data_IF_877451748043
#
_entry.id   IF_877451748043
#
_cell.length_a   1.000
_cell.length_b   1.000
_cell.length_c   1.000
_cell.angle_alpha   90.00
_cell.angle_beta   90.00
_cell.angle_gamma   90.00
#
_symmetry.space_group_name_H-M   'P 1'
#
loop_
_entity.id
_entity.type
_entity.pdbx_description
1 polymer ?
#
# COMPACT_ATOMS: atom_id res chain seq x y z
N UNK A 1 87.33 -18.46 -25.27
CA UNK A 1 86.68 -18.55 -24.06
C UNK A 1 85.58 -18.59 -24.22
N UNK A 2 84.84 -19.53 -23.62
CA UNK A 2 83.51 -19.57 -23.37
C UNK A 2 82.67 -19.08 -22.18
N UNK A 3 81.81 -18.39 -22.02
CA UNK A 3 81.13 -17.83 -20.30
C UNK A 3 80.08 -18.79 -20.76
N UNK A 4 79.91 -19.28 -19.53
CA UNK A 4 78.78 -20.25 -19.00
C UNK A 4 77.74 -19.03 -18.59
N UNK A 5 76.72 -20.30 -19.61
CA UNK A 5 74.89 -19.60 -19.29
C UNK A 5 74.31 -19.60 -17.83
N UNK A 6 73.73 -18.32 -17.57
CA UNK A 6 72.97 -18.09 -16.61
C UNK A 6 71.87 -18.98 -16.52
N UNK A 7 71.53 -19.87 -15.08
CA UNK A 7 70.87 -20.68 -15.13
C UNK A 7 69.37 -19.51 -14.41
N UNK A 8 68.15 -20.29 -14.95
CA UNK A 8 66.93 -19.41 -14.94
C UNK A 8 66.71 -19.44 -13.41
N UNK A 9 66.84 -18.87 -12.51
CA UNK A 9 65.85 -18.46 -11.58
C UNK A 9 64.45 -18.64 -11.01
N UNK A 10 64.60 -19.66 -9.76
CA UNK A 10 63.09 -20.46 -9.99
C UNK A 10 62.12 -18.74 -9.09
N UNK A 11 61.14 -18.80 -9.31
CA UNK A 11 60.41 -17.63 -8.66
C UNK A 11 60.26 -18.03 -7.34
N UNK A 12 60.26 -17.04 -6.30
CA UNK A 12 60.69 -16.96 -4.71
C UNK A 12 58.94 -16.87 -4.58
N UNK A 13 58.49 -18.02 -4.05
CA UNK A 13 57.09 -18.06 -3.39
C UNK A 13 56.81 -17.23 -2.25
N UNK A 14 55.80 -16.05 -2.77
CA UNK A 14 55.98 -15.10 -1.43
C UNK A 14 55.32 -15.93 -0.23
N UNK A 15 55.51 -15.49 1.00
CA UNK A 15 54.63 -16.08 2.51
C UNK A 15 53.13 -16.00 2.01
N UNK A 16 52.81 -17.03 1.89
CA UNK A 16 50.87 -17.06 2.25
C UNK A 16 50.86 -16.26 3.35
N UNK A 17 49.57 -15.43 3.58
CA UNK A 17 49.23 -14.68 5.10
C UNK A 17 48.43 -15.61 5.45
N UNK A 18 48.47 -15.83 7.14
CA UNK A 18 47.66 -16.90 7.81
C UNK A 18 46.31 -16.81 7.71
N UNK A 19 46.18 -17.86 7.10
CA UNK A 19 44.76 -18.77 7.32
C UNK A 19 44.02 -18.56 8.24
N UNK A 20 43.25 -17.30 9.08
CA UNK A 20 42.79 -17.07 10.38
C UNK A 20 41.75 -18.37 10.36
N UNK A 21 40.73 -19.09 11.06
CA UNK A 21 39.77 -20.45 11.25
C UNK A 21 39.00 -19.08 11.43
N UNK A 22 37.74 -19.59 10.25
CA UNK A 22 36.57 -18.37 10.43
C UNK A 22 35.60 -19.05 11.59
N UNK A 23 35.35 -17.83 12.35
CA UNK A 23 34.65 -18.21 13.85
C UNK A 23 33.26 -18.61 12.98
N UNK A 24 32.47 -19.38 13.53
CA UNK A 24 31.41 -19.45 13.06
C UNK A 24 30.43 -18.37 13.36
N UNK A 25 29.96 -17.91 12.44
CA UNK A 25 28.67 -17.22 11.83
C UNK A 25 27.41 -17.98 13.00
N UNK A 26 27.52 -17.49 14.00
CA UNK A 26 26.31 -17.56 14.48
C UNK A 26 24.82 -16.81 13.85
N UNK A 27 24.11 -17.39 12.75
CA UNK A 27 23.09 -17.45 12.54
C UNK A 27 21.94 -17.16 13.99
N UNK A 28 21.89 -15.68 13.90
CA UNK A 28 20.55 -15.38 14.43
C UNK A 28 19.46 -16.15 14.83
N UNK A 29 18.86 -16.56 15.65
CA UNK A 29 17.48 -17.62 15.30
C UNK A 29 16.78 -16.01 14.69
N UNK A 30 16.12 -16.75 13.59
CA UNK A 30 15.12 -15.32 12.44
C UNK A 30 13.93 -15.94 13.81
N UNK A 31 13.55 -14.90 14.39
CA UNK A 31 12.24 -14.85 15.25
C UNK A 31 10.75 -14.62 14.32
N UNK A 32 9.92 -15.61 14.06
CA UNK A 32 9.03 -15.29 13.10
C UNK A 32 8.45 -13.70 13.68
N UNK A 33 8.45 -12.64 12.98
CA UNK A 33 8.05 -11.19 13.20
C UNK A 33 6.29 -11.43 13.52
N UNK A 34 5.98 -11.59 14.82
CA UNK A 34 4.69 -11.76 14.94
C UNK A 34 4.50 -10.50 14.04
N UNK A 35 3.21 -10.85 13.08
CA UNK A 35 2.36 -9.53 12.08
C UNK A 35 2.06 -8.24 13.20
N UNK A 36 2.47 -7.35 12.91
CA UNK A 36 2.29 -6.42 13.99
C UNK A 36 0.52 -6.06 13.82
N UNK A 37 0.05 -5.99 14.70
CA UNK A 37 -1.47 -5.89 14.74
C UNK A 37 -2.13 -4.55 14.45
N UNK A 38 -2.95 -4.78 12.84
CA UNK A 38 -3.06 -3.36 12.60
C UNK A 38 -4.66 -3.32 12.60
N UNK A 39 -5.50 -2.54 13.64
CA UNK A 39 -6.97 -2.28 13.74
C UNK A 39 -7.46 -2.12 12.57
N UNK A 40 -7.14 -1.39 11.56
CA UNK A 40 -7.50 -0.86 10.68
C UNK A 40 -7.44 -1.74 9.27
N UNK A 41 -6.57 -2.94 9.53
CA UNK A 41 -6.30 -4.02 8.65
C UNK A 41 -7.41 -5.05 8.55
N UNK A 42 -8.30 -5.27 7.89
CA UNK A 42 -9.31 -6.15 7.76
C UNK A 42 -8.79 -7.53 6.56
N UNK A 43 -7.57 -7.04 6.32
CA UNK A 43 -7.23 -8.17 4.78
C UNK A 43 -7.80 -9.58 5.17
N UNK A 44 -7.49 -10.41 6.51
CA UNK A 44 -7.69 -11.76 7.05
C UNK A 44 -8.96 -11.58 7.24
N UNK A 45 -10.01 -11.01 7.01
CA UNK A 45 -11.62 -11.22 7.61
C UNK A 45 -12.12 -11.89 5.55
N UNK A 46 -11.34 -11.31 4.81
CA UNK A 46 -11.95 -11.67 3.53
C UNK A 46 -11.03 -12.39 2.65
N UNK A 47 -12.04 -13.65 2.04
CA UNK A 47 -11.12 -14.95 1.59
C UNK A 47 -10.62 -14.66 0.16
N UNK A 48 -9.29 -15.20 0.32
CA UNK A 48 -8.03 -14.77 -0.82
C UNK A 48 -8.42 -14.99 -2.28
N UNK A 49 -9.26 -15.39 -2.37
CA UNK A 49 -10.66 -15.84 -3.67
C UNK A 49 -10.98 -15.02 -4.04
N UNK A 50 -12.06 -14.47 -2.78
CA UNK A 50 -12.70 -13.05 -3.15
C UNK A 50 -11.83 -12.02 -3.69
N UNK A 51 -11.19 -12.07 -3.09
CA UNK A 51 -9.79 -10.71 -3.33
C UNK A 51 -9.28 -10.48 -4.32
N UNK A 52 -8.52 -11.83 -5.32
CA UNK A 52 -8.06 -12.60 -6.28
C UNK A 52 -9.07 -12.07 -7.67
N UNK A 53 -10.63 -12.14 -7.28
CA UNK A 53 -11.49 -12.05 -8.27
C UNK A 53 -11.99 -10.84 -8.60
N UNK A 54 -12.21 -10.11 -7.69
CA UNK A 54 -12.69 -9.02 -7.52
C UNK A 54 -12.14 -7.75 -7.09
N UNK A 55 -10.90 -7.59 -6.89
CA UNK A 55 -10.32 -6.53 -6.46
C UNK A 55 -10.24 -5.36 -7.82
N UNK A 56 -10.38 -5.88 -9.35
CA UNK A 56 -10.57 -4.98 -10.36
C UNK A 56 -12.07 -4.40 -9.63
N UNK A 57 -12.57 -5.19 -9.83
CA UNK A 57 -14.23 -4.58 -9.63
C UNK A 57 -14.15 -3.51 -8.51
N UNK A 58 -13.73 -3.72 -6.85
CA UNK A 58 -13.59 -2.77 -5.64
C UNK A 58 -12.41 -1.59 -6.51
N UNK A 59 -11.56 -1.53 -7.21
CA UNK A 59 -10.64 -0.70 -7.78
C UNK A 59 -11.52 0.45 -8.55
N UNK A 60 -12.54 -0.11 -9.51
CA UNK A 60 -13.64 0.70 -9.85
C UNK A 60 -14.26 2.03 -9.11
N UNK A 61 -14.44 1.46 -7.85
CA UNK A 61 -15.30 2.36 -7.00
C UNK A 61 -14.76 3.49 -6.63
N UNK A 62 -13.07 3.18 -6.91
CA UNK A 62 -12.27 4.44 -6.63
C UNK A 62 -12.15 5.51 -7.26
N UNK A 63 -11.43 4.96 -8.80
CA UNK A 63 -11.21 5.46 -9.93
C UNK A 63 -12.84 6.06 -10.77
N UNK A 64 -13.85 5.17 -11.00
CA UNK A 64 -15.17 5.94 -11.42
C UNK A 64 -16.27 6.50 -10.53
N UNK A 65 -15.71 6.61 -9.23
CA UNK A 65 -16.92 7.47 -7.94
C UNK A 65 -17.90 6.39 -7.51
N UNK A 66 -19.36 7.67 -7.97
CA UNK A 66 -20.63 6.97 -8.03
C UNK A 66 -21.17 5.90 -8.69
N UNK A 67 -20.52 6.14 -9.98
CA UNK A 67 -20.94 5.41 -11.35
C UNK A 67 -19.90 4.10 -10.89
N UNK A 68 -18.81 3.90 -10.43
CA UNK A 68 -17.88 2.89 -9.76
C UNK A 68 -18.21 2.09 -8.93
N UNK A 69 -18.90 3.13 -8.04
CA UNK A 69 -19.60 2.00 -6.47
C UNK A 69 -21.06 1.18 -7.17
N UNK A 70 -21.75 1.63 -8.04
CA UNK A 70 -22.65 0.51 -8.60
C UNK A 70 -22.23 0.26 -9.47
N UNK A 71 -21.41 0.27 -10.55
CA UNK A 71 -21.03 -1.12 -11.31
C UNK A 71 -20.55 -2.23 -9.58
N UNK A 72 -19.85 -1.80 -9.34
CA UNK A 72 -18.97 -2.90 -7.59
C UNK A 72 -19.76 -4.22 -7.51
N UNK A 73 -21.09 -2.86 -7.15
CA UNK A 73 -22.74 -3.36 -6.45
C UNK A 73 -23.28 -4.75 -7.21
N UNK A 74 -23.37 -4.08 -8.73
CA UNK A 74 -24.03 -4.59 -9.58
C UNK A 74 -23.15 -6.00 -10.33
N UNK A 75 -22.08 -5.84 -10.64
CA UNK A 75 -21.15 -6.73 -10.86
C UNK A 75 -20.48 -7.89 -10.02
N UNK A 76 -20.57 -7.60 -8.72
CA UNK A 76 -19.81 -8.15 -7.83
C UNK A 76 -20.83 -8.16 -6.18
N UNK A 77 -22.29 -8.72 -6.64
CA UNK A 77 -23.39 -8.70 -5.21
C UNK A 77 -22.95 -9.83 -4.30
N UNK A 78 -22.14 -10.87 -4.14
CA UNK A 78 -22.21 -11.31 -3.70
C UNK A 78 -20.46 -11.39 -2.68
N UNK A 79 -19.52 -10.85 -3.27
CA UNK A 79 -17.98 -10.05 -2.80
C UNK A 79 -18.38 -9.23 -1.53
N UNK A 80 -17.85 -9.73 -0.39
CA UNK A 80 -17.90 -8.81 1.02
C UNK A 80 -16.68 -7.78 0.29
N UNK A 81 -15.18 -8.75 -0.41
CA UNK A 81 -14.71 -7.54 -0.67
C UNK A 81 -14.56 -6.21 -1.26
N UNK A 82 -15.79 -6.05 -2.31
CA UNK A 82 -16.15 -5.80 -3.34
C UNK A 82 -16.86 -4.31 -2.16
N UNK A 83 -17.74 -5.26 -1.81
CA UNK A 83 -19.24 -4.48 -0.93
C UNK A 83 -18.43 -3.57 0.29
N UNK A 84 -16.99 -4.11 0.92
CA UNK A 84 -16.55 -3.26 1.78
C UNK A 84 -15.55 -1.97 0.96
N UNK A 85 -14.84 -2.46 -0.09
CA UNK A 85 -14.65 -1.03 -0.94
C UNK A 85 -15.53 -0.16 -1.12
N UNK A 86 -16.55 -0.38 -1.62
CA UNK A 86 -17.72 0.22 -1.97
C UNK A 86 -18.20 1.26 -0.99
N UNK A 87 -18.31 0.76 0.01
CA UNK A 87 -18.79 1.42 1.44
C UNK A 87 -17.65 2.53 1.42
N UNK A 88 -16.54 1.85 1.78
CA UNK A 88 -15.65 2.99 1.70
C UNK A 88 -15.33 4.33 0.64
N UNK A 89 -15.36 4.28 -0.15
CA UNK A 89 -15.54 4.96 -1.47
C UNK A 89 -17.07 5.31 -1.68
N UNK A 90 -18.05 5.42 -1.16
CA UNK A 90 -19.14 5.88 -0.45
C UNK A 90 -19.34 6.93 0.35
N UNK A 91 -18.19 6.71 1.64
CA UNK A 91 -18.14 7.38 2.57
C UNK A 91 -17.26 8.79 1.73
N UNK A 92 -16.01 8.70 1.26
CA UNK A 92 -15.71 9.65 0.93
C UNK A 92 -15.95 10.48 -0.21
N UNK A 93 -17.25 9.63 -1.22
CA UNK A 93 -17.93 10.38 -2.04
C UNK A 93 -19.03 11.38 -1.04
N UNK A 94 -19.54 10.51 -0.14
CA UNK A 94 -20.85 11.81 0.58
C UNK A 94 -19.93 13.01 1.15
N UNK A 95 -18.71 12.53 1.87
CA UNK A 95 -18.23 14.11 2.50
C UNK A 95 -17.65 14.76 1.78
N UNK A 96 -16.64 14.47 0.26
CA UNK A 96 -16.85 15.28 -0.48
C UNK A 96 -17.81 15.84 -1.15
N UNK A 97 -18.87 15.35 -1.23
CA UNK A 97 -19.86 16.03 -1.90
C UNK A 97 -20.33 17.13 -0.85
N UNK A 98 -20.49 16.83 0.72
CA UNK A 98 -21.05 18.17 1.63
C UNK A 98 -20.21 18.96 1.71
N UNK A 99 -18.90 18.81 1.44
CA UNK A 99 -17.75 19.94 1.80
C UNK A 99 -18.12 20.75 0.76
N UNK A 100 -18.22 20.44 -0.73
CA UNK A 100 -18.31 21.25 -2.10
C UNK A 100 -19.73 21.85 -1.96
N UNK A 101 -21.15 21.40 -1.33
CA UNK A 101 -22.24 21.99 -1.10
C UNK A 101 -21.90 23.00 -0.20
N UNK A 102 -21.66 22.71 1.06
CA UNK A 102 -20.94 23.82 2.09
C UNK A 102 -19.97 24.57 1.49
N UNK A 103 -19.06 24.62 0.86
CA UNK A 103 -18.19 25.98 0.42
C UNK A 103 -18.81 26.48 -0.94
N UNK A 104 -19.63 25.90 -1.35
CA UNK A 104 -20.52 26.74 -3.02
C UNK A 104 -21.31 27.83 -1.94
N UNK A 105 -22.33 27.09 -0.85
CA UNK A 105 -23.34 28.05 -0.39
C UNK A 105 -22.21 29.34 0.72
N UNK A 106 -21.07 28.83 0.82
CA UNK A 106 -20.38 29.96 1.99
C UNK A 106 -19.17 30.73 0.78
N UNK A 107 -19.51 30.56 -0.15
CA UNK A 107 -18.51 30.55 -1.59
C UNK A 107 -18.52 32.32 -1.04
N UNK A 108 -19.11 33.54 -1.08
CA UNK A 108 -18.85 34.81 -0.20
C UNK A 108 -17.75 35.48 0.48
N UNK A 109 -17.74 34.17 1.53
CA UNK A 109 -16.81 34.38 2.70
C UNK A 109 -15.55 33.75 2.28
N UNK A 110 -15.19 33.53 0.91
CA UNK A 110 -13.64 33.37 0.73
C UNK A 110 -12.98 32.41 1.48
N UNK A 111 -13.10 32.74 2.62
CA UNK A 111 -12.39 31.37 3.77
C UNK A 111 -12.52 30.34 3.56
N UNK A 112 -14.23 29.75 3.80
CA UNK A 112 -15.13 28.67 3.89
C UNK A 112 -14.50 27.52 2.39
N UNK A 113 -14.41 28.49 0.95
CA UNK A 113 -13.75 27.70 0.08
C UNK A 113 -12.81 27.71 -0.35
N UNK A 114 -11.46 28.24 0.16
CA UNK A 114 -10.37 27.88 0.52
C UNK A 114 -10.06 26.48 1.45
N UNK A 115 -10.34 26.52 2.56
CA UNK A 115 -10.50 25.60 3.91
C UNK A 115 -11.50 24.55 2.84
N UNK A 116 -12.27 24.28 1.82
CA UNK A 116 -12.99 23.20 1.74
C UNK A 116 -12.43 22.74 0.63
N UNK A 117 -11.10 23.57 -0.38
CA UNK A 117 -10.34 23.01 -1.25
C UNK A 117 -9.00 22.10 -0.05
N UNK A 118 -8.96 22.47 0.59
CA UNK A 118 -7.46 22.04 1.22
C UNK A 118 -8.18 20.80 2.09
N UNK A 119 -9.27 21.01 2.19
CA UNK A 119 -9.99 19.54 2.51
C UNK A 119 -10.37 18.67 1.89
N UNK A 120 -10.66 18.64 0.68
CA UNK A 120 -10.90 18.24 -0.94
C UNK A 120 -9.63 17.70 -1.34
N UNK A 121 -8.75 18.19 -1.16
CA UNK A 121 -6.90 17.66 -1.66
C UNK A 121 -6.94 16.48 -0.76
N UNK A 122 -7.05 16.50 0.76
CA UNK A 122 -6.87 15.47 1.72
C UNK A 122 -7.47 14.46 1.34
N UNK A 123 -8.78 14.46 1.12
CA UNK A 123 -9.61 13.26 0.95
C UNK A 123 -9.12 12.41 -0.37
N UNK A 124 -8.62 13.54 -1.81
CA UNK A 124 -8.35 13.14 -2.73
C UNK A 124 -7.13 12.08 -2.74
N UNK A 125 -6.00 12.36 -2.17
CA UNK A 125 -5.27 11.97 -1.49
C UNK A 125 -5.34 10.54 -0.90
N UNK A 126 -6.30 10.76 0.19
CA UNK A 126 -6.89 9.40 0.79
C UNK A 126 -7.88 7.97 -0.20
N UNK A 127 -8.33 8.69 -1.60
CA UNK A 127 -8.74 8.13 -2.29
C UNK A 127 -7.76 7.43 -2.99
N UNK A 128 -6.23 7.87 -3.43
CA UNK A 128 -5.46 7.61 -3.87
C UNK A 128 -4.71 6.54 -3.24
N UNK A 129 -4.76 6.73 -1.61
CA UNK A 129 -4.43 5.67 -1.11
C UNK A 129 -5.14 4.32 -0.62
N UNK A 130 -6.26 4.10 -0.80
CA UNK A 130 -7.42 3.17 -0.90
C UNK A 130 -7.02 2.48 -1.92
N UNK A 131 -7.46 3.19 -3.56
CA UNK A 131 -6.89 2.45 -4.37
C UNK A 131 -6.08 1.48 -4.46
N UNK A 132 -4.24 2.50 -3.98
CA UNK A 132 -3.56 1.42 -3.59
C UNK A 132 -3.44 0.00 -3.27
N UNK A 133 -4.21 0.59 -2.11
CA UNK A 133 -4.70 -0.42 -1.31
C UNK A 133 -5.12 -1.68 -1.56
N UNK A 134 -6.41 -1.36 -2.68
CA UNK A 134 -7.02 -2.65 -3.32
C UNK A 134 -6.38 -2.84 -4.64
N UNK A 135 -5.36 -2.37 -4.96
CA UNK A 135 -4.45 -2.98 -5.95
C UNK A 135 -3.37 -4.06 -5.55
N UNK A 136 -3.11 -3.91 -3.99
CA UNK A 136 -2.33 -4.66 -3.28
C UNK A 136 -3.26 -5.86 -2.93
N UNK A 137 -4.64 -5.85 -3.31
CA UNK A 137 -5.59 -6.75 -2.40
C UNK A 137 -5.77 -6.53 -0.73
N UNK A 138 -5.68 -5.79 -0.49
CA UNK A 138 -6.05 -5.41 0.79
C UNK A 138 -7.53 -4.15 0.88
N UNK A 139 -7.85 -4.89 2.16
CA UNK A 139 -9.23 -4.08 2.98
C UNK A 139 -8.51 -3.58 3.98
N UNK A 140 -8.54 -2.17 3.67
CA UNK A 140 -8.25 -1.64 5.06
C UNK A 140 -8.91 -0.40 5.19
N UNK A 141 -9.25 0.29 6.23
CA UNK A 141 -10.22 1.48 6.51
C UNK A 141 -9.46 2.77 6.19
N UNK A 142 -10.56 3.32 5.38
CA UNK A 142 -9.99 4.89 4.52
C UNK A 142 -9.44 5.52 6.12
N UNK A 143 -8.10 6.05 6.05
CA UNK A 143 -7.73 7.18 6.71
C UNK A 143 -8.55 7.91 7.02
N UNK A 144 -8.37 8.32 7.83
CA UNK A 144 -9.69 9.99 8.77
C UNK A 144 -11.43 9.46 8.54
N UNK A 145 -11.99 8.94 7.64
CA UNK A 145 -12.90 8.55 7.63
C UNK A 145 -14.04 7.35 7.88
N UNK A 146 -12.67 6.12 7.63
CA UNK A 146 -13.10 4.87 7.80
C UNK A 146 -13.68 4.29 8.98
N UNK A 147 -13.52 5.27 9.89
CA UNK A 147 -14.54 5.09 11.79
C UNK A 147 -15.69 5.83 11.52
N UNK A 148 -15.31 6.68 11.21
CA UNK A 148 -17.27 7.18 10.68
C UNK A 148 -18.42 6.26 10.99
N UNK A 149 -19.23 6.53 11.21
CA UNK A 149 -20.12 5.33 12.10
C UNK A 149 -21.47 5.00 11.26
N UNK A 150 -21.75 6.52 9.80
CA UNK A 150 -22.83 6.27 8.95
C UNK A 150 -22.14 5.03 8.20
N UNK A 151 -22.55 3.87 7.55
CA UNK A 151 -22.11 3.24 6.58
C UNK A 151 -22.03 2.03 7.07
N UNK A 152 -21.90 1.53 8.38
CA UNK A 152 -21.36 0.67 8.67
C UNK A 152 -22.20 -1.06 8.17
#
# INVERSE_FOLDING_TARGET
>A
PEQPAAQPQAPEQQPQPPVYPQQPVYQQPVYPQQPVYDPADHTAEFDPEDISQNKVIAMAAYILGTVGIIIALLAAPQSKYAAFHSRQALKLDIVSTLLLIVSAVLAFTFIVPIAGAVCIAILFVVRIICFFQVCSGKAKDAAIIGKLPFLK
#
